data_IF_389145708773
#
_entry.id   IF_389145708773
#
_cell.length_a   1.000
_cell.length_b   1.000
_cell.length_c   1.000
_cell.angle_alpha   90.00
_cell.angle_beta   90.00
_cell.angle_gamma   90.00
#
_symmetry.space_group_name_H-M   'P 1'
#
loop_
_entity.id
_entity.type
_entity.pdbx_description
1 polymer ?
#
# COMPACT_ATOMS: atom_id res chain seq x y z
N UNK A 1 18.47 3.48 11.19
CA UNK A 1 17.73 3.07 11.80
C UNK A 1 17.92 4.15 13.17
N UNK A 2 18.93 3.62 13.79
CA UNK A 2 19.39 3.76 15.30
C UNK A 2 19.62 5.90 15.04
N UNK A 3 20.09 6.20 14.05
CA UNK A 3 20.76 7.49 13.99
C UNK A 3 19.03 8.67 13.86
N UNK A 4 18.13 7.85 13.36
CA UNK A 4 16.72 8.76 13.44
C UNK A 4 16.46 8.59 14.46
N UNK A 5 16.23 7.56 15.16
CA UNK A 5 15.85 7.80 16.67
C UNK A 5 16.59 8.42 17.51
N UNK A 6 17.58 8.75 17.50
CA UNK A 6 18.92 9.30 18.21
C UNK A 6 18.55 10.67 18.04
N UNK A 7 18.49 11.24 16.37
CA UNK A 7 17.81 12.66 16.63
C UNK A 7 16.76 13.18 16.69
N UNK A 8 15.92 12.05 17.04
CA UNK A 8 14.55 12.04 17.84
C UNK A 8 14.32 12.54 18.95
N UNK A 9 15.06 12.12 19.55
CA UNK A 9 14.72 11.90 20.92
C UNK A 9 16.45 11.92 21.82
N UNK A 10 17.61 12.03 21.51
CA UNK A 10 18.73 12.53 22.21
C UNK A 10 19.31 11.40 22.80
N UNK A 11 19.08 9.88 22.29
CA UNK A 11 19.69 9.15 23.51
C UNK A 11 20.87 8.01 22.91
N UNK A 12 21.79 8.12 23.88
CA UNK A 12 23.07 8.01 23.87
C UNK A 12 23.15 6.08 24.37
N UNK A 13 23.35 5.72 23.33
CA UNK A 13 23.72 4.00 23.69
C UNK A 13 24.23 3.81 24.70
N UNK A 14 23.32 3.22 25.97
CA UNK A 14 23.89 2.16 26.93
C UNK A 14 23.87 0.81 26.52
N UNK A 15 25.00 -0.04 26.57
CA UNK A 15 25.40 -1.63 26.06
C UNK A 15 24.40 -2.47 27.28
N UNK A 16 23.99 -3.45 26.90
CA UNK A 16 22.63 -3.91 27.66
C UNK A 16 23.07 -5.43 27.56
N UNK A 17 23.09 -6.58 28.89
CA UNK A 17 23.45 -7.89 29.07
C UNK A 17 22.54 -8.78 28.19
N UNK A 18 23.05 -9.69 27.70
CA UNK A 18 22.10 -11.39 27.01
C UNK A 18 21.27 -11.34 28.64
N UNK A 19 20.04 -11.92 28.61
CA UNK A 19 19.42 -12.79 29.44
C UNK A 19 18.64 -13.81 28.89
N UNK A 20 18.75 -15.13 28.80
CA UNK A 20 17.82 -16.43 28.28
C UNK A 20 16.69 -16.23 29.40
N UNK A 21 15.30 -16.44 28.25
CA UNK A 21 14.44 -16.51 29.81
C UNK A 21 12.81 -16.62 27.99
N UNK A 22 12.48 -17.90 28.63
CA UNK A 22 10.97 -18.07 27.69
C UNK A 22 9.80 -17.35 27.33
N UNK A 23 9.13 -17.31 26.66
CA UNK A 23 7.97 -16.17 25.89
C UNK A 23 6.65 -16.89 26.30
N UNK A 24 6.37 -16.39 27.14
CA UNK A 24 4.53 -16.26 27.39
C UNK A 24 4.19 -14.81 26.59
N UNK A 25 2.94 -14.70 25.86
CA UNK A 25 2.27 -13.73 25.57
C UNK A 25 2.15 -12.84 26.67
N UNK A 26 2.60 -11.54 26.08
CA UNK A 26 2.78 -10.79 27.26
C UNK A 26 1.94 -9.80 26.51
N UNK A 27 1.19 -8.95 28.07
CA UNK A 27 0.44 -7.84 27.82
C UNK A 27 1.08 -6.60 27.10
N UNK A 28 0.25 -5.71 26.60
CA UNK A 28 1.33 -4.63 26.01
C UNK A 28 2.31 -4.21 26.98
N UNK A 29 3.88 -4.25 27.06
CA UNK A 29 4.90 -3.16 27.94
C UNK A 29 4.63 -1.93 28.52
N UNK A 30 4.23 -2.02 30.26
CA UNK A 30 4.12 -0.64 30.77
C UNK A 30 5.51 -0.32 30.72
N UNK A 31 5.50 0.87 30.32
CA UNK A 31 6.44 2.20 30.09
C UNK A 31 6.69 2.50 31.14
N UNK A 32 8.14 2.04 32.26
CA UNK A 32 8.95 2.25 32.81
C UNK A 32 8.77 4.07 33.69
N UNK A 33 8.24 4.11 34.74
CA UNK A 33 8.70 5.31 35.75
C UNK A 33 8.43 6.62 34.78
N UNK A 34 7.12 7.04 34.45
CA UNK A 34 6.79 8.55 33.98
C UNK A 34 6.13 8.93 34.93
N UNK A 35 6.14 10.32 35.23
CA UNK A 35 5.38 10.94 36.40
C UNK A 35 4.02 11.25 35.32
N UNK A 36 3.38 10.49 35.00
CA UNK A 36 1.54 11.04 34.15
C UNK A 36 0.90 11.88 34.74
N UNK A 37 0.73 11.86 36.03
CA UNK A 37 -0.01 12.91 36.43
C UNK A 37 0.11 14.64 36.32
N UNK A 38 1.36 14.74 36.53
CA UNK A 38 1.98 16.15 36.32
C UNK A 38 1.53 17.01 34.67
N UNK A 39 1.04 16.12 34.11
CA UNK A 39 0.82 16.95 32.85
C UNK A 39 -0.51 17.42 32.17
N UNK A 40 -1.26 17.73 33.08
CA UNK A 40 -3.04 18.23 33.04
C UNK A 40 -2.77 19.73 32.95
N UNK A 41 -2.43 20.47 31.94
CA UNK A 41 -3.14 21.54 31.12
C UNK A 41 -4.17 21.91 30.14
N UNK A 42 -4.82 22.10 30.28
CA UNK A 42 -6.05 22.60 29.57
C UNK A 42 -4.73 22.85 27.65
N UNK A 43 -5.51 22.27 26.73
CA UNK A 43 -4.86 22.02 25.31
C UNK A 43 -5.89 23.17 24.69
N UNK A 44 -4.98 24.26 23.75
CA UNK A 44 -5.78 24.70 22.76
C UNK A 44 -6.47 23.81 22.40
N UNK A 45 -7.91 24.50 22.05
CA UNK A 45 -8.95 24.23 21.02
C UNK A 45 -8.53 23.39 20.03
N UNK A 46 -8.29 22.38 19.13
CA UNK A 46 -7.83 21.56 17.86
C UNK A 46 -6.34 21.11 18.47
N UNK A 47 -5.42 21.15 19.38
CA UNK A 47 -4.06 20.81 19.24
C UNK A 47 -4.01 19.87 20.09
N UNK A 48 -3.28 18.46 20.47
CA UNK A 48 -2.90 17.68 21.43
C UNK A 48 -1.85 17.48 21.48
N UNK A 49 -1.65 17.01 23.06
CA UNK A 49 -0.67 16.47 23.62
C UNK A 49 -0.50 14.88 23.95
N UNK A 50 0.48 14.56 22.93
CA UNK A 50 0.91 12.80 23.22
C UNK A 50 1.97 12.75 23.71
N UNK A 51 2.61 11.73 24.26
CA UNK A 51 4.17 11.49 24.31
C UNK A 51 4.31 10.12 23.52
N UNK A 52 5.98 10.22 24.35
CA UNK A 52 6.60 9.28 23.71
C UNK A 52 6.83 8.27 24.43
N UNK A 53 7.30 6.88 24.42
CA UNK A 53 7.60 6.25 25.12
C UNK A 53 8.15 6.31 26.43
N UNK A 54 9.16 7.39 26.68
CA UNK A 54 9.60 7.77 27.56
C UNK A 54 9.34 8.75 28.63
N UNK A 55 7.46 9.12 28.00
CA UNK A 55 6.87 10.35 28.80
C UNK A 55 7.17 11.85 28.46
N UNK A 56 8.01 12.00 27.29
CA UNK A 56 8.42 13.13 26.65
C UNK A 56 7.43 13.64 25.88
N UNK A 57 6.79 14.98 26.66
CA UNK A 57 5.18 15.71 25.81
C UNK A 57 5.84 15.69 24.30
N UNK A 58 4.77 15.96 23.21
CA UNK A 58 4.72 16.21 21.84
C UNK A 58 3.94 16.88 21.57
N UNK A 59 3.94 18.40 21.74
CA UNK A 59 2.86 18.66 20.84
C UNK A 59 2.83 18.96 19.66
N UNK A 60 1.70 18.41 19.48
CA UNK A 60 0.88 18.46 17.75
C UNK A 60 -0.25 19.50 17.73
N UNK A 61 0.57 20.35 17.12
CA UNK A 61 -0.80 21.85 16.29
C UNK A 61 -1.58 21.45 15.31
N UNK A 62 -3.26 21.51 15.21
CA UNK A 62 -4.30 21.81 14.70
C UNK A 62 -3.49 22.07 12.83
N UNK A 63 -2.62 23.21 12.85
CA UNK A 63 -1.44 23.74 11.97
C UNK A 63 -1.06 23.01 10.91
N UNK A 64 -0.59 21.86 11.84
CA UNK A 64 0.62 20.54 11.27
C UNK A 64 -0.42 19.58 10.98
N UNK A 65 -1.86 19.20 10.98
CA UNK A 65 -2.62 18.33 10.38
C UNK A 65 -2.00 18.41 8.45
N UNK A 66 -1.89 17.07 8.43
CA UNK A 66 -1.63 16.84 6.79
C UNK A 66 -2.90 16.11 6.31
N UNK A 67 -3.48 15.34 7.08
CA UNK A 67 -4.36 14.53 6.68
C UNK A 67 -5.26 14.15 8.10
N UNK A 68 -6.62 13.43 7.57
CA UNK A 68 -7.51 13.02 8.01
C UNK A 68 -8.32 11.91 7.65
N UNK A 69 -8.25 10.99 8.09
CA UNK A 69 -8.54 9.73 7.13
C UNK A 69 -9.51 9.07 8.43
N UNK A 70 -9.95 7.64 7.81
CA UNK A 70 -10.92 6.86 8.68
C UNK A 70 -10.46 6.68 9.99
N UNK A 71 -9.10 6.29 10.46
CA UNK A 71 -8.58 5.37 11.49
C UNK A 71 -8.28 6.12 12.71
N UNK A 72 -7.73 7.58 11.73
CA UNK A 72 -6.72 8.65 12.34
C UNK A 72 -6.38 10.06 11.71
N UNK A 73 -5.83 10.75 12.62
CA UNK A 73 -5.10 12.12 12.48
C UNK A 73 -3.66 12.08 12.24
N UNK A 74 -2.87 12.82 10.86
CA UNK A 74 -1.98 12.64 10.43
C UNK A 74 -1.43 14.03 10.34
N UNK A 75 -0.05 14.68 11.57
CA UNK A 75 0.64 15.50 11.85
C UNK A 75 1.96 15.77 11.14
N UNK A 76 2.61 16.71 10.64
CA UNK A 76 4.09 16.72 10.32
C UNK A 76 4.23 16.50 11.95
N UNK A 77 5.68 16.33 12.19
CA UNK A 77 6.28 16.87 13.61
C UNK A 77 7.46 17.71 13.19
N UNK A 78 7.37 18.91 13.86
CA UNK A 78 8.21 19.77 13.75
C UNK A 78 9.57 19.83 13.85
N UNK A 79 10.30 18.47 14.91
CA UNK A 79 11.11 18.41 15.35
C UNK A 79 12.12 17.78 14.75
N UNK A 80 11.39 16.95 13.39
CA UNK A 80 12.00 16.09 12.09
C UNK A 80 11.17 15.67 11.14
N UNK A 81 11.26 16.73 9.92
CA UNK A 81 10.45 16.35 8.67
C UNK A 81 10.47 15.36 8.10
N UNK A 82 11.47 14.48 8.38
CA UNK A 82 11.22 13.22 7.58
C UNK A 82 10.72 12.22 8.53
N UNK A 83 9.50 12.58 9.07
CA UNK A 83 8.50 11.50 9.72
C UNK A 83 7.41 12.24 10.16
N UNK A 84 6.07 11.59 10.21
CA UNK A 84 4.97 11.58 10.41
C UNK A 84 4.41 11.10 11.91
N UNK A 85 3.39 11.56 12.63
CA UNK A 85 2.67 11.04 13.52
C UNK A 85 1.23 10.71 13.23
N UNK A 86 0.85 9.47 13.09
CA UNK A 86 -0.38 9.55 13.31
C UNK A 86 -1.42 8.97 14.36
N UNK A 87 -2.28 9.47 14.85
CA UNK A 87 -2.93 9.47 15.78
C UNK A 87 -4.29 8.89 15.92
N UNK A 88 -4.66 7.91 16.48
CA UNK A 88 -6.16 7.75 16.52
C UNK A 88 -7.09 9.33 16.40
N UNK A 89 -8.06 8.84 16.24
CA UNK A 89 -9.17 9.76 16.22
C UNK A 89 -9.89 9.72 17.36
N UNK A 90 -10.68 10.93 17.79
CA UNK A 90 -11.10 11.08 19.51
C UNK A 90 -12.58 10.01 19.50
N UNK A 91 -13.13 9.68 18.66
CA UNK A 91 -13.97 8.59 19.02
C UNK A 91 -13.34 7.30 19.04
N UNK A 92 -11.94 6.98 18.53
CA UNK A 92 -11.56 5.73 18.56
C UNK A 92 -10.88 5.73 19.90
N UNK A 93 -10.65 6.87 20.52
CA UNK A 93 -9.47 6.81 21.36
C UNK A 93 -11.07 6.43 22.49
N UNK A 94 -11.76 7.05 23.03
CA UNK A 94 -13.28 7.16 23.79
C UNK A 94 -13.65 5.74 23.64
N UNK A 95 -13.29 5.13 22.60
CA UNK A 95 -14.05 3.22 22.52
C UNK A 95 -13.07 2.30 22.86
N UNK A 96 -13.28 1.96 23.93
CA UNK A 96 -12.50 1.32 25.04
C UNK A 96 -11.91 -0.45 23.87
N UNK A 97 -12.91 -0.60 23.39
CA UNK A 97 -12.53 -1.80 22.45
C UNK A 97 -11.51 -1.71 20.87
N UNK A 98 -12.03 -0.65 20.67
CA UNK A 98 -10.94 0.08 19.05
C UNK A 98 -10.05 0.17 20.23
N UNK A 99 -9.87 1.13 20.58
CA UNK A 99 -8.55 1.47 20.97
C UNK A 99 -7.57 0.28 21.49
N UNK A 100 -8.06 -0.93 22.22
CA UNK A 100 -7.14 -1.96 22.40
C UNK A 100 -6.82 -3.01 21.44
N UNK A 101 -7.92 -3.01 20.32
CA UNK A 101 -7.75 -3.62 18.99
C UNK A 101 -6.52 -2.83 18.41
N UNK A 102 -6.66 -1.55 18.17
CA UNK A 102 -5.62 -0.54 17.49
C UNK A 102 -4.13 -1.15 18.70
N UNK A 103 -4.18 -0.51 19.30
CA UNK A 103 -3.21 -1.48 20.26
C UNK A 103 -2.26 -2.91 20.25
N UNK A 104 -3.06 -4.01 19.99
CA UNK A 104 -2.55 -5.47 20.00
C UNK A 104 -2.23 -5.39 18.17
N UNK A 105 -2.81 -4.55 16.93
CA UNK A 105 -2.62 -4.69 15.74
C UNK A 105 -0.88 -3.76 15.53
N UNK A 106 -0.87 -2.81 16.43
CA UNK A 106 0.15 -1.58 16.19
C UNK A 106 1.37 -2.41 17.48
N UNK A 107 1.54 -3.67 18.21
CA UNK A 107 1.87 -4.50 18.83
C UNK A 107 2.83 -5.19 17.96
N UNK A 108 1.83 -6.58 17.29
CA UNK A 108 2.46 -7.03 15.85
C UNK A 108 3.22 -6.26 14.94
N UNK A 109 2.27 -5.30 14.64
CA UNK A 109 2.99 -4.65 13.79
C UNK A 109 4.90 -4.00 13.94
N UNK A 110 5.05 -4.14 15.08
CA UNK A 110 6.34 -3.26 15.83
C UNK A 110 6.98 -4.81 16.01
N UNK A 111 6.66 -6.09 15.84
CA UNK A 111 7.33 -7.06 16.29
C UNK A 111 7.68 -7.27 14.59
N UNK A 112 7.51 -6.86 13.07
CA UNK A 112 7.69 -7.52 12.05
C UNK A 112 8.99 -6.18 11.46
N UNK A 113 10.34 -6.60 12.14
CA UNK A 113 11.49 -5.88 12.20
C UNK A 113 11.75 -5.97 10.47
N UNK A 114 12.10 -6.41 9.75
CA UNK A 114 11.85 -6.23 8.41
C UNK A 114 11.19 -5.20 7.57
N UNK A 115 10.08 -5.49 7.74
CA UNK A 115 8.95 -4.27 7.60
C UNK A 115 8.84 -2.88 8.22
N UNK A 116 9.39 -2.65 9.61
CA UNK A 116 9.88 -1.60 10.09
C UNK A 116 11.58 -1.16 9.48
N UNK A 117 12.20 -1.99 9.15
CA UNK A 117 13.67 -1.55 8.43
C UNK A 117 13.06 -0.87 6.86
N UNK A 118 11.87 -1.01 6.17
CA UNK A 118 11.75 -0.92 4.69
C UNK A 118 11.77 0.10 4.53
N UNK A 119 12.08 0.68 3.92
CA UNK A 119 12.53 2.66 3.87
C UNK A 119 11.29 2.50 2.66
N UNK A 120 10.66 2.02 1.96
CA UNK A 120 9.55 1.99 1.43
C UNK A 120 8.24 1.79 2.09
N UNK A 121 7.99 1.80 3.54
CA UNK A 121 6.49 1.39 3.78
C UNK A 121 6.72 2.62 4.76
N UNK A 122 5.69 3.43 5.16
CA UNK A 122 4.93 4.05 6.22
C UNK A 122 4.58 3.29 7.46
N UNK A 123 5.52 2.55 7.89
CA UNK A 123 5.18 1.38 8.95
C UNK A 123 5.47 2.39 10.19
N UNK A 124 5.00 1.54 10.98
CA UNK A 124 5.06 2.07 12.64
C UNK A 124 6.28 2.08 13.35
N UNK A 125 7.05 2.69 13.49
CA UNK A 125 8.40 3.21 13.83
C UNK A 125 8.60 3.01 15.35
N UNK A 126 7.66 3.49 16.07
CA UNK A 126 7.56 4.11 17.63
C UNK A 126 6.42 4.39 17.80
N UNK A 127 5.82 3.92 19.01
CA UNK A 127 4.44 4.33 19.41
C UNK A 127 4.12 5.94 20.09
N UNK A 128 3.22 6.46 19.74
CA UNK A 128 2.92 7.53 20.79
C UNK A 128 1.84 7.13 21.49
N UNK A 129 2.07 7.86 23.07
CA UNK A 129 1.32 7.32 23.65
C UNK A 129 0.43 8.59 24.30
N UNK A 130 -0.76 8.35 25.29
CA UNK A 130 -1.39 9.23 25.95
C UNK A 130 -0.93 9.60 27.61
N UNK A 131 -1.73 10.06 28.35
CA UNK A 131 -1.59 10.82 29.23
C UNK A 131 -1.36 9.50 30.78
N UNK A 132 -2.08 8.82 30.21
CA UNK A 132 -1.76 7.19 30.91
C UNK A 132 -0.73 6.60 30.68
N UNK A 133 0.22 6.57 29.76
CA UNK A 133 0.78 5.54 29.26
C UNK A 133 -0.02 4.54 27.99
N UNK A 134 -1.11 4.88 27.80
CA UNK A 134 -1.09 3.89 26.51
C UNK A 134 -1.12 4.03 25.28
N UNK A 135 -1.19 3.29 24.33
CA UNK A 135 -0.81 3.95 22.97
C UNK A 135 -1.68 4.53 22.69
N UNK A 136 -1.82 6.04 21.98
CA UNK A 136 -2.85 6.43 20.77
C UNK A 136 -2.44 6.31 19.35
N UNK A 137 -1.33 6.31 18.84
CA UNK A 137 -0.59 6.40 17.99
C UNK A 137 0.59 6.15 17.31
N UNK A 138 1.42 6.16 16.37
CA UNK A 138 2.48 5.90 16.34
C UNK A 138 3.16 7.36 15.13
N UNK A 139 4.75 7.12 15.09
CA UNK A 139 5.75 7.86 14.27
C UNK A 139 5.85 6.76 13.41
N UNK A 140 5.89 7.35 12.31
CA UNK A 140 6.07 6.68 10.91
C UNK A 140 6.98 7.71 10.09
N UNK A 141 7.63 6.97 8.69
CA UNK A 141 8.34 7.61 7.94
C UNK A 141 7.36 8.53 7.30
N UNK A 142 8.14 9.42 6.49
CA UNK A 142 7.40 10.29 5.89
C UNK A 142 7.69 10.55 4.80
N UNK A 143 7.07 9.52 3.52
CA UNK A 143 6.45 8.88 2.37
C UNK A 143 6.52 10.14 1.53
N UNK A 144 7.41 10.22 0.30
CA UNK A 144 7.13 11.50 -1.21
C UNK A 144 6.93 10.97 -1.68
N UNK A 145 6.22 11.60 -2.56
CA UNK A 145 6.14 10.68 -4.45
C UNK A 145 4.38 11.51 -4.86
N UNK A 146 4.41 11.48 -6.12
CA UNK A 146 3.32 11.02 -6.55
C UNK A 146 2.30 9.91 -6.62
N UNK A 147 1.34 10.24 -6.02
CA UNK A 147 0.21 8.73 -5.95
C UNK A 147 0.61 7.91 -7.59
N UNK A 148 0.30 6.94 -7.38
CA UNK A 148 0.41 5.26 -8.80
C UNK A 148 -0.62 6.50 -9.69
N UNK A 149 -1.84 6.71 -8.92
CA UNK A 149 -2.91 7.40 -9.90
C UNK A 149 -2.10 8.36 -11.06
N UNK A 150 -1.29 9.11 -11.24
CA UNK A 150 -0.77 10.00 -11.28
C UNK A 150 -0.32 9.11 -12.93
N UNK A 151 0.36 7.90 -12.74
CA UNK A 151 0.92 6.90 -14.07
C UNK A 151 -0.32 5.95 -14.73
N UNK A 152 -1.13 6.29 -14.03
CA UNK A 152 -2.52 5.61 -14.75
C UNK A 152 -3.45 6.69 -16.49
N UNK A 153 -2.54 7.90 -16.08
CA UNK A 153 -3.15 8.55 -17.14
C UNK A 153 -1.61 9.76 -18.11
N UNK A 154 -1.80 9.33 -19.30
CA UNK A 154 -0.40 9.66 -19.98
C UNK A 154 -0.47 11.02 -19.92
N UNK A 155 -1.12 12.16 -20.14
CA UNK A 155 -0.75 13.91 -19.30
C UNK A 155 0.02 13.95 -17.77
N UNK A 156 -0.35 12.94 -16.92
CA UNK A 156 -0.23 13.11 -15.68
C UNK A 156 1.45 12.81 -15.72
N UNK A 157 1.67 11.58 -16.84
CA UNK A 157 2.84 11.21 -17.08
C UNK A 157 4.18 12.03 -17.13
N UNK A 158 3.32 12.90 -18.09
CA UNK A 158 3.99 14.16 -19.31
C UNK A 158 4.10 15.05 -18.19
N UNK A 159 3.10 15.59 -17.23
CA UNK A 159 3.11 16.75 -16.73
C UNK A 159 4.45 16.71 -15.36
N UNK A 160 4.10 15.27 -14.48
CA UNK A 160 4.75 15.10 -13.39
C UNK A 160 6.37 13.88 -13.79
N UNK A 161 6.32 13.19 -14.89
CA UNK A 161 7.55 12.60 -14.98
C UNK A 161 8.14 12.73 -16.31
N UNK A 162 8.59 14.21 -16.79
CA UNK A 162 8.97 14.25 -17.91
C UNK A 162 10.24 13.21 -18.44
N UNK A 163 9.97 12.65 -19.78
CA UNK A 163 11.45 12.38 -20.26
C UNK A 163 10.82 10.55 -19.60
N UNK A 164 10.01 10.48 -19.12
CA UNK A 164 9.01 8.55 -18.80
C UNK A 164 8.31 8.54 -20.09
N UNK A 165 8.83 6.87 -20.21
CA UNK A 165 7.68 6.53 -21.18
C UNK A 165 7.73 4.93 -20.63
N UNK A 166 7.21 3.96 -21.59
CA UNK A 166 6.75 2.72 -20.67
C UNK A 166 7.36 2.02 -20.32
N UNK A 167 8.41 1.67 -20.52
CA UNK A 167 9.82 1.25 -19.77
C UNK A 167 10.04 1.71 -18.29
N UNK A 168 10.25 3.05 -18.06
CA UNK A 168 10.09 3.50 -16.59
C UNK A 168 8.65 3.18 -15.86
N UNK A 169 7.37 3.45 -16.24
CA UNK A 169 6.15 2.70 -15.76
C UNK A 169 6.32 1.26 -15.69
N UNK A 170 6.43 0.39 -16.18
CA UNK A 170 6.75 -1.17 -15.97
C UNK A 170 7.84 -1.26 -14.91
N UNK A 171 8.75 -0.15 -15.56
CA UNK A 171 9.85 -0.40 -13.94
C UNK A 171 9.40 -0.12 -12.94
N UNK A 172 8.55 0.31 -12.32
CA UNK A 172 7.80 1.13 -10.98
C UNK A 172 6.79 -0.02 -10.87
N UNK A 173 6.03 -0.93 -12.19
CA UNK A 173 5.60 -2.11 -11.91
C UNK A 173 5.95 -3.01 -11.68
N UNK A 174 7.03 -3.19 -11.70
CA UNK A 174 7.86 -4.53 -11.31
C UNK A 174 8.66 -3.77 -9.97
N UNK A 175 8.74 -2.57 -9.54
CA UNK A 175 9.23 -2.24 -8.15
C UNK A 175 8.16 -2.38 -7.24
N UNK A 176 6.44 -1.83 -7.67
CA UNK A 176 5.75 -1.99 -6.54
C UNK A 176 5.26 -3.93 -6.65
N UNK A 177 5.69 -4.82 -7.64
CA UNK A 177 5.10 -5.69 -7.50
C UNK A 177 6.41 -6.49 -5.92
N UNK A 178 7.26 -6.28 -6.40
CA UNK A 178 8.49 -6.63 -5.36
C UNK A 178 8.61 -6.24 -3.90
N UNK A 179 7.77 -4.95 -3.87
CA UNK A 179 7.22 -4.51 -2.46
C UNK A 179 6.26 -5.15 -1.94
N UNK A 180 5.12 -5.72 -2.83
CA UNK A 180 4.54 -6.17 -2.41
C UNK A 180 4.67 -7.72 -1.84
N UNK A 181 5.62 -8.35 -2.43
CA UNK A 181 6.60 -9.34 -2.50
C UNK A 181 6.84 -9.60 -0.99
N UNK A 182 7.86 -8.51 -0.82
CA UNK A 182 8.60 -8.79 0.28
C UNK A 182 7.36 -8.69 1.41
N UNK A 183 5.93 -8.46 1.58
CA UNK A 183 5.25 -7.72 2.30
C UNK A 183 4.93 -9.60 2.89
N UNK A 184 4.59 -10.31 1.30
CA UNK A 184 3.97 -10.90 1.58
C UNK A 184 4.99 -12.27 2.26
N UNK A 185 5.98 -12.18 1.97
CA UNK A 185 7.06 -13.35 2.83
C UNK A 185 6.76 -13.22 4.22
N UNK A 186 6.43 -11.86 5.07
CA UNK A 186 6.04 -12.05 6.20
C UNK A 186 4.72 -12.11 6.71
N UNK A 187 3.76 -12.63 5.45
CA UNK A 187 2.56 -13.36 5.95
C UNK A 187 1.47 -11.62 5.97
N UNK A 188 2.33 -10.58 6.02
CA UNK A 188 1.58 -9.13 5.33
C UNK A 188 0.82 -9.17 4.20
N UNK A 189 -0.61 -8.66 3.78
CA UNK A 189 -1.31 -8.97 3.12
C UNK A 189 -1.68 -7.37 2.77
N UNK A 190 -1.55 -6.80 1.88
CA UNK A 190 -2.10 -5.32 1.85
C UNK A 190 -3.92 -5.91 1.15
N UNK A 191 -4.41 -4.89 1.88
CA UNK A 191 -6.24 -4.64 1.44
C UNK A 191 -6.54 -4.13 0.79
N UNK A 192 -6.39 -3.12 0.43
CA UNK A 192 -6.80 -1.91 -0.22
C UNK A 192 -5.55 -1.53 -1.20
N UNK A 193 -6.24 -1.78 -2.46
CA UNK A 193 -4.98 -1.33 -3.56
C UNK A 193 -5.45 -0.41 -4.50
N UNK A 194 -6.08 0.52 -3.28
CA UNK A 194 -6.62 2.00 -4.09
C UNK A 194 -4.74 2.37 -4.41
N UNK A 195 -4.57 3.29 -5.82
CA UNK A 195 -3.28 3.62 -6.45
C UNK A 195 -3.48 5.46 -5.61
N UNK A 196 -4.14 5.58 -4.38
CA UNK A 196 -3.91 6.58 -4.21
C UNK A 196 -2.80 6.24 -2.51
N UNK A 197 -3.10 4.91 -2.65
CA UNK A 197 -2.42 4.61 -1.14
C UNK A 197 -1.01 4.30 -1.48
N UNK A 198 -0.43 4.31 -2.80
CA UNK A 198 1.16 4.24 -3.21
C UNK A 198 1.43 5.29 -3.90
N UNK A 199 2.86 5.34 -3.07
CA UNK A 199 3.72 6.86 -4.18
C UNK A 199 5.04 6.14 -4.68
N UNK A 200 5.20 7.27 -5.64
CA UNK A 200 6.38 6.98 -6.58
C UNK A 200 6.84 8.13 -6.76
N UNK A 201 7.99 8.39 -6.57
CA UNK A 201 9.13 9.17 -7.13
C UNK A 201 9.89 9.32 -8.15
N UNK A 202 10.71 10.22 -8.80
CA UNK A 202 11.53 10.47 -9.93
C UNK A 202 12.30 9.23 -10.32
N UNK A 203 12.50 8.98 -9.44
CA UNK A 203 13.36 7.29 -9.62
C UNK A 203 13.03 6.21 -9.98
N UNK A 204 11.58 5.98 -9.89
CA UNK A 204 10.49 5.17 -9.72
C UNK A 204 10.80 4.00 -9.05
N UNK A 205 11.14 4.35 -7.74
CA UNK A 205 10.85 4.12 -6.45
C UNK A 205 9.62 4.13 -5.63
N UNK A 206 8.48 2.89 -5.57
CA UNK A 206 7.54 3.01 -4.95
C UNK A 206 7.39 2.72 -2.98
N UNK A 207 6.53 3.62 -2.54
CA UNK A 207 6.50 3.70 -1.44
C UNK A 207 4.96 3.38 -1.04
N UNK A 208 4.33 2.83 0.00
CA UNK A 208 3.45 2.58 0.48
C UNK A 208 3.01 2.77 1.82
N UNK A 209 2.26 4.10 1.85
CA UNK A 209 1.06 4.68 2.81
C UNK A 209 0.25 4.08 3.11
N UNK A 210 -0.48 4.15 4.61
CA UNK A 210 -1.41 3.90 5.23
C UNK A 210 -1.21 2.18 5.29
N UNK A 211 -0.53 1.76 5.80
CA UNK A 211 0.17 0.08 6.56
C UNK A 211 -0.62 -0.78 7.13
N UNK A 212 -1.20 0.35 8.34
CA UNK A 212 -1.88 0.03 9.59
C UNK A 212 -3.71 -0.46 8.57
N UNK A 213 -3.94 -0.02 7.53
CA UNK A 213 -5.08 -0.89 6.54
C UNK A 213 -4.38 -2.37 6.24
N UNK A 214 -3.54 -3.01 6.21
CA UNK A 214 -3.29 -3.77 5.84
C UNK A 214 -2.89 -5.16 6.46
N UNK A 215 -3.53 -6.38 6.19
CA UNK A 215 -3.76 -7.66 7.27
C UNK A 215 -2.36 -7.78 7.46
N UNK A 216 -2.38 -7.99 8.89
CA UNK A 216 -0.78 -8.09 9.93
C UNK A 216 -1.07 -9.67 10.91
N UNK A 217 -0.11 -10.40 10.78
CA UNK A 217 -0.48 -11.74 10.96
C UNK A 217 0.38 -11.35 12.64
N UNK A 218 -0.67 -13.07 12.94
CA UNK A 218 -0.69 -12.97 14.40
C UNK A 218 0.29 -14.35 14.84
N UNK A 219 1.30 -14.36 15.40
CA UNK A 219 2.05 -15.76 15.71
C UNK A 219 0.95 -16.74 16.60
N UNK A 220 0.37 -17.89 16.28
CA UNK A 220 -0.26 -18.66 16.75
C UNK A 220 -1.76 -18.41 17.03
N UNK A 221 -2.31 -17.31 16.11
CA UNK A 221 -3.24 -16.56 16.30
C UNK A 221 -4.29 -16.00 14.80
N UNK A 222 -5.73 -15.56 14.77
CA UNK A 222 -6.11 -15.12 13.21
C UNK A 222 -5.54 -13.86 13.71
N UNK A 223 -5.02 -13.42 11.67
CA UNK A 223 -4.53 -12.38 11.80
C UNK A 223 -5.19 -11.08 11.92
N UNK A 224 -4.78 -9.86 12.51
CA UNK A 224 -5.48 -8.34 11.84
C UNK A 224 -6.03 -7.81 10.81
N UNK A 225 -7.43 -7.85 10.36
CA UNK A 225 -7.94 -7.93 9.17
C UNK A 225 -8.39 -6.45 9.17
N UNK A 226 -9.17 -5.82 8.23
CA UNK A 226 -9.40 -4.49 8.35
C UNK A 226 -10.41 -4.81 6.84
N UNK A 227 -11.51 -4.15 6.71
CA UNK A 227 -12.62 -4.16 5.95
C UNK A 227 -12.30 -3.34 4.72
N UNK A 228 -11.22 -2.37 4.63
CA UNK A 228 -10.94 -1.27 3.40
C UNK A 228 -10.57 -2.06 2.36
N UNK A 229 -11.08 -1.30 1.30
CA UNK A 229 -11.11 -1.81 0.17
C UNK A 229 -11.46 -1.31 -1.09
N UNK A 230 -11.17 -0.83 -2.13
CA UNK A 230 -11.58 0.01 -3.65
C UNK A 230 -12.07 -1.39 -4.65
N UNK A 231 -13.22 -0.99 -4.78
CA UNK A 231 -14.39 -2.24 -5.30
C UNK A 231 -13.52 -2.48 -6.95
N UNK A 232 -12.75 -1.37 -7.27
CA UNK A 232 -12.62 -1.86 -9.01
C UNK A 232 -11.22 -2.64 -8.96
N UNK A 233 -10.31 -2.53 -7.77
CA UNK A 233 -9.58 -3.12 -7.54
C UNK A 233 -9.40 -4.79 -6.77
N UNK A 234 -11.16 -4.87 -6.27
CA UNK A 234 -11.32 -5.88 -5.23
C UNK A 234 -10.80 -7.32 -5.86
N UNK A 235 -10.82 -8.00 -5.69
CA UNK A 235 -10.76 -9.75 -5.78
C UNK A 235 -12.30 -10.07 -6.46
N UNK A 236 -12.45 -10.49 -7.26
CA UNK A 236 -14.29 -10.85 -8.09
C UNK A 236 -14.95 -11.65 -6.61
N UNK A 237 -14.47 -12.73 -6.15
CA UNK A 237 -14.87 -13.43 -4.74
C UNK A 237 -15.50 -12.34 -3.80
N UNK A 238 -14.50 -11.41 -3.63
CA UNK A 238 -15.02 -10.59 -2.69
C UNK A 238 -16.49 -9.53 -3.15
N UNK A 239 -16.09 -9.04 -4.28
CA UNK A 239 -17.58 -8.23 -4.52
C UNK A 239 -18.63 -9.10 -4.84
N UNK A 240 -18.84 -10.68 -4.81
CA UNK A 240 -19.78 -11.35 -5.23
C UNK A 240 -20.14 -12.10 -3.68
N UNK A 241 -19.03 -11.72 -2.95
CA UNK A 241 -19.54 -12.66 -1.79
C UNK A 241 -18.74 -11.70 -0.71
N UNK A 242 -19.83 -10.96 -0.34
CA UNK A 242 -19.56 -9.78 0.87
C UNK A 242 -19.06 -10.09 2.08
N UNK A 243 -19.56 -11.34 2.62
CA UNK A 243 -19.01 -12.16 4.07
C UNK A 243 -17.81 -12.03 3.75
N UNK A 244 -17.23 -12.29 3.09
CA UNK A 244 -15.66 -12.71 2.81
C UNK A 244 -14.71 -11.63 3.10
N UNK A 245 -15.22 -10.22 3.46
CA UNK A 245 -14.56 -9.24 4.09
C UNK A 245 -14.55 -9.11 5.71
N UNK A 246 -15.57 -10.06 6.15
CA UNK A 246 -15.11 -10.73 7.71
C UNK A 246 -14.24 -11.80 8.04
N UNK A 247 -13.30 -12.14 6.68
CA UNK A 247 -12.89 -13.22 6.79
C UNK A 247 -10.95 -12.62 6.47
N UNK A 248 -10.09 -13.36 6.92
CA UNK A 248 -8.83 -13.07 6.51
C UNK A 248 -8.52 -13.08 4.90
N UNK A 249 -7.78 -12.20 4.33
CA UNK A 249 -7.42 -12.10 3.01
C UNK A 249 -6.63 -12.86 3.01
N UNK A 250 -6.56 -13.83 1.38
CA UNK A 250 -5.64 -15.15 1.26
C UNK A 250 -5.02 -14.13 0.01
N UNK A 251 -3.58 -14.70 0.11
CA UNK A 251 -2.88 -14.73 -1.00
C UNK A 251 -3.40 -14.47 -2.65
N UNK A 252 -4.03 -15.37 -3.13
CA UNK A 252 -5.14 -15.39 -4.27
C UNK A 252 -5.92 -14.06 -4.59
N UNK A 253 -6.25 -13.50 -4.06
CA UNK A 253 -6.95 -12.01 -3.55
C UNK A 253 -6.15 -10.99 -4.03
N UNK A 254 -4.87 -10.76 -3.15
CA UNK A 254 -3.95 -10.11 -2.95
C UNK A 254 -3.23 -9.96 -4.63
N UNK A 255 -3.01 -11.28 -4.94
CA UNK A 255 -3.04 -11.58 -6.35
C UNK A 255 -3.47 -10.73 -7.48
N UNK A 256 -4.88 -11.01 -7.42
CA UNK A 256 -5.80 -10.42 -8.72
C UNK A 256 -5.90 -8.99 -8.00
N UNK A 257 -6.07 -8.24 -7.06
CA UNK A 257 -5.63 -6.58 -6.75
C UNK A 257 -4.49 -6.09 -7.09
N UNK A 258 -3.11 -6.71 -6.93
CA UNK A 258 -2.46 -6.41 -7.77
C UNK A 258 -1.71 -6.82 -8.72
N UNK A 259 -2.52 -7.15 -9.64
CA UNK A 259 -2.44 -7.51 -11.18
C UNK A 259 -2.83 -6.60 -11.77
N UNK A 260 -4.49 -6.69 -11.40
CA UNK A 260 -5.50 -5.19 -11.94
C UNK A 260 -4.21 -3.85 -12.11
N UNK A 261 -3.96 -2.98 -10.55
CA UNK A 261 -3.00 -2.36 -10.88
C UNK A 261 -1.90 -2.36 -11.72
N UNK A 262 -0.79 -3.50 -11.93
CA UNK A 262 0.48 -3.47 -12.83
C UNK A 262 -0.59 -3.38 -14.08
N UNK A 263 -1.49 -4.10 -14.25
CA UNK A 263 -2.23 -4.18 -15.81
C UNK A 263 -2.42 -2.89 -16.12
N UNK A 264 -3.37 -1.71 -15.57
CA UNK A 264 -3.72 -0.61 -16.07
C UNK A 264 -2.25 0.55 -15.85
N UNK A 265 -1.60 0.13 -15.01
CA UNK A 265 0.08 0.99 -15.19
C UNK A 265 0.40 0.68 -17.10
N UNK A 266 0.36 -0.34 -17.11
CA UNK A 266 1.03 -0.94 -18.26
C UNK A 266 0.10 -0.62 -19.67
N UNK A 267 -0.98 -0.41 -19.46
CA UNK A 267 -2.45 0.11 -20.43
C UNK A 267 -2.63 1.36 -20.11
N UNK A 268 -2.22 2.22 -19.47
CA UNK A 268 -2.25 3.90 -19.29
C UNK A 268 -3.44 4.35 -18.99
N UNK A 269 -3.69 3.03 -17.60
CA UNK A 269 -5.15 3.42 -16.81
C UNK A 269 -6.43 2.23 -17.64
N UNK A 270 -6.09 2.09 -18.52
CA UNK A 270 -7.36 0.64 -18.97
C UNK A 270 -7.55 -0.09 -17.98
N UNK A 271 -8.65 -0.13 -17.47
CA UNK A 271 -8.85 -1.47 -16.48
C UNK A 271 -9.41 -2.69 -17.63
N UNK A 272 -8.88 -3.88 -16.38
CA UNK A 272 -9.09 -5.65 -17.19
C UNK A 272 -10.59 -5.83 -17.74
N UNK A 273 -11.02 -4.64 -16.99
CA UNK A 273 -12.61 -5.29 -17.20
C UNK A 273 -13.28 -4.35 -17.59
N UNK A 274 -12.45 -3.05 -18.46
CA UNK A 274 -13.14 -1.91 -19.14
C UNK A 274 -13.76 -2.23 -21.01
N UNK A 275 -14.83 -1.78 -20.97
CA UNK A 275 -15.20 -2.21 -22.47
C UNK A 275 -15.51 -0.82 -23.19
N UNK A 276 -15.88 -0.96 -24.57
CA UNK A 276 -17.08 -0.22 -25.39
C UNK A 276 -18.36 -0.24 -24.80
N UNK A 277 -18.74 1.00 -24.76
CA UNK A 277 -20.42 1.33 -24.02
C UNK A 277 -20.17 1.22 -22.94
N UNK A 278 -19.10 1.44 -21.98
CA UNK A 278 -19.38 1.74 -20.38
C UNK A 278 -19.90 0.83 -19.51
N UNK A 279 -19.90 1.35 -18.26
CA UNK A 279 -19.92 0.43 -17.23
C UNK A 279 -18.97 1.05 -16.09
N UNK A 280 -19.24 1.02 -15.14
CA UNK A 280 -18.33 1.02 -13.75
C UNK A 280 -17.20 -0.15 -13.81
N UNK A 281 -16.11 0.36 -13.85
CA UNK A 281 -15.47 -1.05 -13.34
C UNK A 281 -15.31 -2.15 -12.73
N UNK A 282 -16.17 -2.16 -11.55
CA UNK A 282 -16.30 -2.83 -10.89
C UNK A 282 -17.45 -3.79 -10.69
N UNK A 283 -18.57 -3.06 -11.42
CA UNK A 283 -20.12 -3.94 -12.17
C UNK A 283 -19.57 -5.04 -13.39
N UNK A 284 -18.69 -4.22 -14.21
CA UNK A 284 -17.84 -5.19 -15.17
C UNK A 284 -17.35 -6.13 -14.62
N UNK A 285 -16.51 -6.03 -13.70
CA UNK A 285 -15.64 -7.16 -13.44
C UNK A 285 -16.78 -7.88 -12.63
N UNK A 286 -17.87 -7.60 -11.84
CA UNK A 286 -18.38 -8.65 -11.50
C UNK A 286 -19.23 -9.30 -12.61
N UNK A 287 -19.16 -8.99 -14.05
CA UNK A 287 -20.17 -10.10 -15.18
C UNK A 287 -18.93 -10.91 -15.43
N UNK A 288 -17.40 -10.67 -15.21
CA UNK A 288 -16.25 -11.83 -15.13
C UNK A 288 -15.72 -11.33 -17.20
N UNK A 289 -16.46 -10.56 -17.19
CA UNK A 289 -16.52 -10.20 -19.31
C UNK A 289 -14.81 -9.41 -19.47
N UNK A 290 -13.80 -9.66 -19.24
CA UNK A 290 -12.46 -9.28 -19.53
C UNK A 290 -12.08 -9.39 -20.98
N UNK A 291 -11.79 -7.98 -21.62
CA UNK A 291 -11.60 -7.32 -23.06
C UNK A 291 -10.72 -8.42 -23.26
N UNK A 292 -9.53 -9.10 -22.64
CA UNK A 292 -8.38 -9.67 -22.97
C UNK A 292 -8.93 -11.52 -23.29
N UNK A 293 -10.31 -11.58 -23.08
CA UNK A 293 -10.86 -12.91 -23.34
C UNK A 293 -11.24 -12.78 -24.68
N UNK A 294 -10.95 -13.18 -25.73
CA UNK A 294 -11.82 -13.07 -27.11
C UNK A 294 -12.83 -13.93 -27.21
N UNK A 295 -13.19 -14.86 -26.43
CA UNK A 295 -14.85 -15.20 -26.36
C UNK A 295 -15.80 -14.55 -25.40
N UNK A 296 -15.06 -13.75 -24.63
CA UNK A 296 -15.66 -12.45 -23.88
C UNK A 296 -16.86 -11.86 -24.70
N UNK A 297 -16.81 -11.43 -25.68
CA UNK A 297 -17.26 -10.64 -26.84
C UNK A 297 -17.18 -9.13 -26.60
N UNK A 298 -16.51 -9.24 -25.42
CA UNK A 298 -15.97 -7.53 -25.53
C UNK A 298 -14.78 -7.09 -26.17
N UNK A 299 -15.13 -5.44 -26.95
CA UNK A 299 -14.18 -4.55 -27.54
C UNK A 299 -13.63 -3.83 -26.73
N UNK A 300 -12.35 -3.95 -26.90
CA UNK A 300 -11.33 -2.68 -26.50
C UNK A 300 -11.40 -1.69 -27.25
N UNK A 301 -11.30 -0.29 -26.13
CA UNK A 301 -10.83 0.77 -27.36
C UNK A 301 -10.43 0.47 -28.08
N UNK A 302 -9.60 1.10 -29.27
CA UNK A 302 -8.93 1.36 -30.57
C UNK A 302 -7.46 1.46 -30.11
N UNK A 303 -7.43 3.13 -29.15
CA UNK A 303 -6.14 3.56 -28.89
C UNK A 303 -5.25 2.25 -27.82
N UNK A 304 -6.22 1.44 -27.17
CA UNK A 304 -5.61 0.53 -26.57
C UNK A 304 -5.12 -0.76 -26.64
N UNK A 305 -5.62 -1.07 -28.11
CA UNK A 305 -5.64 -2.33 -28.95
C UNK A 305 -3.85 -2.48 -28.95
N UNK A 306 -3.16 -1.65 -29.57
CA UNK A 306 -1.83 -0.97 -30.00
C UNK A 306 -0.86 -2.19 -29.00
N UNK A 307 -1.24 -1.21 -27.20
CA UNK A 307 -0.58 -1.19 -26.38
C UNK A 307 -0.47 -2.72 -25.98
N UNK A 308 -1.71 -3.35 -25.85
CA UNK A 308 -2.05 -5.03 -26.08
C UNK A 308 -1.22 -5.81 -26.56
N UNK A 309 -1.15 -5.42 -27.96
CA UNK A 309 -0.32 -6.16 -29.03
C UNK A 309 1.14 -6.42 -28.78
N UNK A 310 1.77 -5.26 -28.08
CA UNK A 310 2.83 -5.04 -27.45
C UNK A 310 3.32 -5.87 -25.86
N UNK A 311 2.47 -6.18 -25.59
CA UNK A 311 2.85 -7.13 -24.23
C UNK A 311 3.24 -8.42 -25.06
N UNK A 312 4.53 -9.47 -24.34
CA UNK A 312 5.01 -10.40 -24.81
C UNK A 312 4.11 -11.38 -24.20
N UNK A 313 4.19 -12.38 -25.28
CA UNK A 313 3.27 -13.57 -25.42
C UNK A 313 3.16 -13.91 -23.66
N UNK A 314 4.10 -14.44 -22.75
CA UNK A 314 3.93 -14.87 -21.65
C UNK A 314 3.27 -13.88 -20.80
N UNK A 315 3.49 -12.60 -20.48
CA UNK A 315 2.71 -11.72 -19.91
C UNK A 315 1.84 -11.70 -20.42
N UNK A 316 0.39 -11.70 -21.81
CA UNK A 316 -0.81 -11.84 -22.03
C UNK A 316 -1.10 -12.77 -21.50
N UNK A 317 -0.41 -13.90 -21.15
CA UNK A 317 -1.19 -15.36 -20.66
C UNK A 317 -1.12 -15.49 -19.35
N UNK A 318 -0.33 -14.92 -18.22
CA UNK A 318 -0.11 -14.51 -16.98
C UNK A 318 -1.56 -13.92 -16.89
N UNK A 319 -1.51 -12.45 -17.67
CA UNK A 319 -3.00 -11.67 -17.03
C UNK A 319 -4.31 -12.53 -17.67
N UNK A 320 -4.30 -12.86 -18.78
CA UNK A 320 -5.07 -14.09 -19.26
C UNK A 320 -5.76 -15.12 -18.05
N UNK A 321 -4.52 -15.90 -17.50
CA UNK A 321 -4.78 -16.82 -16.59
C UNK A 321 -5.28 -15.90 -15.57
N UNK A 322 -4.96 -14.75 -14.69
CA UNK A 322 -5.16 -13.73 -14.02
C UNK A 322 -6.76 -13.48 -13.85
N UNK A 323 -7.57 -12.90 -15.29
CA UNK A 323 -8.69 -12.35 -15.39
C UNK A 323 -9.64 -13.37 -16.15
N UNK A 324 -9.36 -14.05 -16.69
CA UNK A 324 -9.93 -15.32 -17.58
C UNK A 324 -10.45 -16.50 -16.62
N UNK A 325 -9.26 -17.51 -15.90
CA UNK A 325 -9.36 -18.17 -15.24
C UNK A 325 -9.20 -18.48 -13.89
N UNK A 326 -8.85 -17.05 -13.74
CA UNK A 326 -8.75 -16.94 -12.22
C UNK A 326 -9.63 -16.09 -11.32
N UNK A 327 -10.66 -16.02 -12.40
CA UNK A 327 -12.06 -15.21 -12.08
C UNK A 327 -12.96 -15.99 -11.57
N UNK A 328 -13.25 -17.38 -12.46
CA UNK A 328 -13.89 -18.47 -11.57
C UNK A 328 -13.31 -19.33 -10.17
N UNK A 329 -12.13 -19.58 -10.30
CA UNK A 329 -10.89 -20.40 -9.84
C UNK A 329 -9.81 -19.47 -9.46
N UNK A 330 -10.08 -18.79 -8.27
CA UNK A 330 -8.72 -18.16 -7.68
C UNK A 330 -7.45 -19.04 -7.53
N UNK A 331 -7.39 -20.50 -7.48
CA UNK A 331 -6.11 -21.06 -7.10
C UNK A 331 -5.19 -21.11 -8.79
N UNK A 332 -6.00 -20.97 -9.60
CA UNK A 332 -5.19 -20.97 -11.21
C UNK A 332 -4.87 -19.13 -11.63
N UNK A 333 -4.70 -18.52 -10.81
CA UNK A 333 -4.16 -17.08 -10.88
C UNK A 333 -2.51 -17.45 -10.58
N UNK A 334 -1.78 -16.59 -11.67
CA UNK A 334 -0.20 -16.54 -11.54
C UNK A 334 0.20 -16.53 -10.11
N UNK A 335 1.23 -17.07 -10.03
CA UNK A 335 2.26 -16.39 -9.01
C UNK A 335 2.63 -15.46 -9.01
N UNK A 336 3.16 -14.64 -7.98
CA UNK A 336 3.78 -13.17 -8.26
C UNK A 336 5.34 -13.29 -8.60
N UNK A 337 6.13 -14.77 -8.98
CA UNK A 337 7.19 -15.20 -8.80
C UNK A 337 7.06 -15.21 -10.69
N UNK A 338 6.11 -15.73 -11.33
CA UNK A 338 5.67 -16.12 -12.76
C UNK A 338 5.58 -14.66 -13.23
N UNK A 339 4.53 -14.14 -12.98
CA UNK A 339 4.11 -12.46 -13.29
C UNK A 339 5.16 -11.48 -12.93
N UNK A 340 6.23 -11.59 -11.97
CA UNK A 340 7.43 -10.74 -11.95
C UNK A 340 8.69 -11.73 -13.02
N UNK A 341 8.76 -12.95 -13.28
CA UNK A 341 9.49 -13.38 -14.36
C UNK A 341 9.08 -12.77 -15.41
N UNK A 342 7.55 -12.90 -16.12
CA UNK A 342 7.04 -12.21 -17.03
C UNK A 342 7.42 -10.44 -17.09
N UNK A 343 7.14 -10.08 -16.60
CA UNK A 343 7.34 -8.27 -16.28
C UNK A 343 8.54 -7.96 -16.56
N UNK A 344 9.54 -8.91 -15.90
CA UNK A 344 11.37 -8.44 -16.50
C UNK A 344 11.40 -8.73 -17.40
N UNK A 345 11.21 -9.69 -18.40
CA UNK A 345 11.17 -10.05 -19.98
C UNK A 345 10.55 -8.87 -20.30
N UNK A 346 9.67 -8.39 -20.07
CA UNK A 346 8.62 -7.43 -20.83
C UNK A 346 9.29 -6.63 -20.99
N UNK A 347 9.99 -5.79 -19.84
CA UNK A 347 10.91 -4.32 -19.46
C UNK A 347 12.26 -4.59 -20.79
N UNK A 348 12.69 -5.95 -20.48
CA UNK A 348 13.85 -5.99 -21.52
C UNK A 348 13.44 -6.06 -23.31
N UNK A 349 12.40 -6.98 -23.41
CA UNK A 349 12.03 -6.47 -24.96
C UNK A 349 11.85 -4.89 -25.31
N UNK A 350 10.71 -3.86 -24.53
CA UNK A 350 10.86 -2.78 -24.61
C UNK A 350 12.28 -1.71 -24.30
N UNK A 351 12.87 -2.23 -23.69
CA UNK A 351 14.54 -1.35 -23.68
C UNK A 351 15.53 -1.95 -25.09
N UNK A 352 14.71 -2.94 -25.52
CA UNK A 352 16.07 -3.52 -26.50
C UNK A 352 15.07 -2.75 -28.09
N UNK A 353 13.92 -2.02 -28.22
CA UNK A 353 12.55 -1.95 -29.00
C UNK A 353 13.42 -0.60 -29.55
N UNK A 354 13.86 -0.49 -30.87
CA UNK A 354 13.95 0.39 -31.63
C UNK A 354 12.58 1.26 -31.91
N UNK A 355 11.50 0.86 -31.53
CA UNK A 355 10.48 1.72 -31.66
C UNK A 355 10.05 2.50 -30.39
N UNK A 356 10.18 4.00 -31.18
CA UNK A 356 9.14 5.03 -29.86
C UNK A 356 8.02 4.85 -29.88
N UNK A 357 7.44 4.62 -30.83
CA UNK A 357 5.97 4.36 -30.64
C UNK A 357 5.74 3.01 -29.80
N UNK A 358 6.61 2.15 -30.02
CA UNK A 358 5.95 0.44 -28.86
C UNK A 358 6.72 1.56 -27.38
N UNK A 359 7.41 2.15 -27.14
CA UNK A 359 7.76 2.67 -26.40
C UNK A 359 6.97 4.32 -25.40
N UNK A 360 6.52 4.52 -26.60
CA UNK A 360 4.96 5.97 -25.80
C UNK A 360 4.30 5.20 -24.42
N UNK A 361 4.48 5.77 -24.07
CA UNK A 361 3.14 6.02 -22.71
C UNK A 361 1.49 5.48 -23.35
N UNK A 362 1.51 5.95 -24.08
CA UNK A 362 0.06 5.69 -25.27
C UNK A 362 0.56 5.58 -26.80
N UNK A 363 0.65 4.21 -27.42
CA UNK A 363 1.12 4.23 -28.38
C UNK A 363 0.08 5.45 -29.54
N UNK A 364 0.40 6.12 -30.58
CA UNK A 364 -0.81 6.72 -31.44
C UNK A 364 -0.95 5.64 -32.42
N UNK A 365 -2.22 5.96 -32.91
CA UNK A 365 -2.45 4.78 -33.84
C UNK A 365 -1.94 5.80 -35.30
N UNK A 366 -1.05 4.99 -36.51
CA UNK A 366 -0.33 5.40 -37.55
C UNK A 366 -1.66 5.81 -38.04
N UNK A 367 -2.11 7.32 -38.23
CA UNK A 367 -2.94 7.86 -39.79
C UNK A 367 -2.60 6.81 -40.55
N UNK A 368 -3.26 5.77 -41.69
CA UNK A 368 -3.48 4.84 -42.94
C UNK A 368 -2.97 6.89 -43.54
N UNK A 369 -1.78 6.92 -44.34
CA UNK A 369 -2.04 8.10 -45.40
C UNK A 369 -3.00 7.45 -46.44
N UNK A 370 -3.43 8.49 -46.58
CA UNK A 370 -4.66 8.44 -47.91
C UNK A 370 -3.87 8.14 -49.11
#
# INVERSE_FOLDING_TARGET
>A
MLNVLKSLFGISSSRSAKSNGQRTARNPLPVPGGDWAALTRPEPKGDITVYDPKGVPLRLHSSDEVARGGEGIIYRFARNSGVLIKVCKPETRADKQKLTLFRHRMNAMMQLEECRRADFLAWPLMPVMDNRGGAVGFVMRKCTGRTLRALLAPVQVQRFFPGWNRVHVAQVALNFLDAVRMLAKHKVLVNDFNPGNFLVDKAGVVRLIDCDSFQIPVEGGEPFITRTYTPEFAAPELLLHPELFDRPRTPEQVRFSLAVVIYMLLMSGLHPYARCGGGAPEENLKSGKCHLDKDSGVRMPVSWYKSVSWLTPGLKECFLRMFKDGFANPARRPLLSELRTELVHFIEVMKNSRSDNQRAILPTTAKRGN
#
